data_IF_597910189399
#
_entry.id   IF_597910189399
#
_cell.length_a   1.000
_cell.length_b   1.000
_cell.length_c   1.000
_cell.angle_alpha   90.00
_cell.angle_beta   90.00
_cell.angle_gamma   90.00
#
_symmetry.space_group_name_H-M   'P 1'
#
loop_
_entity.id
_entity.type
_entity.pdbx_description
1 polymer ?
#
# COMPACT_ATOMS: atom_id res chain seq x y z
N UNK A 1 16.49 12.89 8.76
CA UNK A 1 16.28 11.36 8.78
C UNK A 1 16.73 10.88 7.56
N UNK A 2 17.68 9.79 8.10
CA UNK A 2 17.74 8.60 6.81
C UNK A 2 16.90 7.30 7.00
N UNK A 3 16.42 6.90 6.14
CA UNK A 3 15.63 5.51 6.05
C UNK A 3 17.04 4.03 5.83
N UNK A 4 17.11 2.81 5.95
CA UNK A 4 17.75 2.41 5.37
C UNK A 4 17.24 0.64 5.82
N UNK A 5 17.33 -0.37 5.36
CA UNK A 5 16.91 -1.54 5.57
C UNK A 5 15.37 -1.58 4.21
N UNK A 6 14.15 -2.65 4.30
CA UNK A 6 13.80 -3.13 3.92
C UNK A 6 12.74 -2.42 3.67
N UNK A 7 12.13 -1.54 2.25
CA UNK A 7 10.80 -0.96 2.57
C UNK A 7 9.59 -1.20 1.18
N UNK A 8 9.16 -2.25 1.30
CA UNK A 8 8.27 -2.46 -0.09
C UNK A 8 7.85 -1.72 -0.28
N UNK A 9 7.34 -1.45 -1.72
CA UNK A 9 6.42 -0.54 -2.49
C UNK A 9 5.16 -1.57 -2.62
N UNK A 10 4.75 -0.98 -1.39
CA UNK A 10 3.30 -1.90 -1.13
C UNK A 10 1.85 -1.69 -2.71
N UNK A 11 1.86 -2.82 -2.55
CA UNK A 11 0.50 -2.65 -3.76
C UNK A 11 -1.03 -2.02 -2.92
N UNK A 12 -1.71 -1.73 -3.84
CA UNK A 12 -3.11 -1.61 -3.25
C UNK A 12 -4.13 -2.47 -4.24
N UNK A 13 -4.32 -3.36 -3.53
CA UNK A 13 -5.87 -4.26 -4.55
C UNK A 13 -6.96 -3.20 -5.29
N UNK A 14 -7.61 -3.79 -5.83
CA UNK A 14 -8.70 -2.82 -6.54
C UNK A 14 -9.70 -3.92 -6.94
N UNK A 15 -11.41 -3.84 -6.28
CA UNK A 15 -12.00 -4.82 -7.13
C UNK A 15 -12.52 -4.38 -8.24
N UNK A 16 -13.09 -5.22 -8.99
CA UNK A 16 -13.35 -4.85 -10.73
C UNK A 16 -13.91 -3.90 -10.92
N UNK A 17 -14.75 -3.14 -10.22
CA UNK A 17 -15.57 -1.96 -10.02
C UNK A 17 -14.38 -0.80 -9.61
N UNK A 18 -13.42 -0.68 -9.65
CA UNK A 18 -11.88 0.10 -9.27
C UNK A 18 -12.20 0.38 -8.24
N UNK A 19 -12.50 -0.05 -7.46
CA UNK A 19 -12.78 0.50 -5.67
C UNK A 19 -11.43 -0.56 -4.52
N UNK A 20 -10.92 0.58 -4.03
CA UNK A 20 -9.71 -0.08 -2.93
C UNK A 20 -10.84 -1.41 -2.23
N UNK A 21 -9.83 -2.64 -2.45
CA UNK A 21 -10.36 -3.19 -1.28
C UNK A 21 -9.39 -3.49 -0.19
N UNK A 22 -9.98 -3.39 0.89
CA UNK A 22 -9.26 -3.24 2.11
C UNK A 22 -8.93 -4.61 2.53
N UNK A 23 -10.16 -5.47 2.53
CA UNK A 23 -10.16 -6.75 3.11
C UNK A 23 -8.87 -7.25 2.76
N UNK A 24 -8.84 -7.09 1.21
CA UNK A 24 -7.26 -7.97 0.82
C UNK A 24 -6.15 -7.67 1.32
N UNK A 25 -5.96 -5.91 0.77
CA UNK A 25 -5.36 -5.28 1.79
C UNK A 25 -4.75 -5.13 2.85
N UNK A 26 -5.51 -5.65 4.03
CA UNK A 26 -5.49 -6.23 4.94
C UNK A 26 -4.33 -7.03 5.70
N UNK A 27 -4.81 -8.21 4.65
CA UNK A 27 -4.42 -9.60 4.50
C UNK A 27 -2.75 -9.75 4.36
N UNK A 28 -2.66 -8.74 3.30
CA UNK A 28 -1.43 -8.21 2.14
C UNK A 28 -0.16 -7.34 2.75
N UNK A 29 -0.62 -7.04 3.98
CA UNK A 29 0.23 -5.76 4.97
C UNK A 29 0.63 -6.84 5.83
N UNK A 30 -0.55 -7.67 6.47
CA UNK A 30 -0.42 -8.36 8.09
C UNK A 30 0.93 -9.47 7.34
N UNK A 31 0.86 -9.59 6.08
CA UNK A 31 1.59 -11.01 5.03
C UNK A 31 2.93 -9.66 5.21
N UNK A 32 3.24 -8.69 4.53
CA UNK A 32 4.68 -8.55 4.69
C UNK A 32 5.22 -8.21 5.91
N UNK A 33 4.47 -7.75 6.68
CA UNK A 33 4.97 -7.25 8.16
C UNK A 33 5.58 -8.97 8.81
N UNK A 34 5.07 -9.73 8.56
CA UNK A 34 5.33 -11.33 9.38
C UNK A 34 6.71 -11.75 8.31
N UNK A 35 7.21 -11.06 7.44
CA UNK A 35 8.63 -11.17 6.95
C UNK A 35 9.50 -10.69 7.19
N UNK A 36 8.89 -9.39 8.29
CA UNK A 36 9.98 -8.30 9.21
C UNK A 36 10.52 -7.73 8.17
N UNK A 37 9.84 -6.95 7.23
CA UNK A 37 10.48 -5.71 7.28
C UNK A 37 10.72 -4.47 7.84
N UNK A 38 10.89 -3.88 7.22
CA UNK A 38 11.09 -2.63 8.31
C UNK A 38 10.28 -0.96 8.44
N UNK A 39 10.17 -1.10 7.03
CA UNK A 39 8.70 -0.48 7.27
C UNK A 39 7.70 -0.38 5.49
N UNK A 40 6.80 0.80 4.91
CA UNK A 40 6.13 0.09 4.08
C UNK A 40 5.90 1.55 3.33
N UNK A 41 6.03 1.25 2.29
CA UNK A 41 6.37 2.53 1.33
C UNK A 41 4.73 2.58 0.07
N UNK A 42 4.22 3.20 0.92
CA UNK A 42 2.08 3.17 0.27
C UNK A 42 2.44 4.27 -0.47
N UNK A 43 1.19 4.56 -1.22
CA UNK A 43 0.51 5.33 -2.34
C UNK A 43 1.67 5.24 -3.27
N UNK A 44 3.23 4.32 -3.84
CA UNK A 44 3.91 5.10 -4.89
C UNK A 44 3.43 4.21 -5.98
N UNK A 45 4.12 4.37 -7.65
CA UNK A 45 3.69 4.16 -8.60
C UNK A 45 3.47 2.42 -8.41
N UNK A 46 3.86 1.66 -7.34
CA UNK A 46 3.34 0.39 -7.71
C UNK A 46 2.30 0.21 -6.46
N UNK A 47 1.78 0.92 -6.00
CA UNK A 47 0.24 1.28 -5.13
C UNK A 47 -0.85 1.96 -6.08
N UNK A 48 -0.58 2.41 -6.85
CA UNK A 48 -1.20 2.93 -8.37
C UNK A 48 -1.78 4.26 -7.65
N UNK A 49 -0.72 5.32 -6.75
CA UNK A 49 -0.66 6.34 -5.76
C UNK A 49 -1.19 7.00 -6.77
N UNK A 50 -0.54 7.26 -8.34
CA UNK A 50 -1.05 8.31 -9.09
C UNK A 50 -2.22 8.55 -9.84
N UNK A 51 -3.08 7.21 -9.73
CA UNK A 51 -3.91 7.57 -10.42
C UNK A 51 -5.31 7.96 -8.78
N UNK A 52 -5.19 7.51 -7.65
CA UNK A 52 -6.07 8.33 -6.81
C UNK A 52 -6.15 9.35 -6.84
N UNK A 53 -7.26 9.67 -6.58
CA UNK A 53 -7.94 11.64 -6.35
C UNK A 53 -7.23 11.26 -4.76
N UNK A 54 -7.15 12.92 -4.50
CA UNK A 54 -6.37 13.48 -3.16
C UNK A 54 -7.24 13.23 -2.14
N UNK A 55 -8.99 13.17 -1.92
CA UNK A 55 -9.48 12.61 -1.29
C UNK A 55 -9.42 10.77 -0.98
N UNK A 56 -9.05 9.97 -1.81
CA UNK A 56 -8.81 8.73 -1.81
C UNK A 56 -7.84 8.49 -1.08
N UNK A 57 -6.72 9.81 -1.89
CA UNK A 57 -5.33 9.66 -0.98
C UNK A 57 -5.32 9.72 0.57
N UNK A 58 -6.40 10.68 1.01
CA UNK A 58 -6.58 11.11 1.97
C UNK A 58 -7.34 10.58 3.23
N UNK A 59 -7.99 9.59 2.74
CA UNK A 59 -8.79 8.59 3.45
C UNK A 59 -8.35 7.25 3.34
N UNK A 60 -7.06 6.77 2.70
CA UNK A 60 -6.52 5.51 2.35
C UNK A 60 -5.12 5.39 4.18
#
# INVERSE_FOLDING_TARGET
MKFRSIFPAALVPFTEEGKIDFGVWEGYIDFLISKGVHGLFLLGTNGEGSLLNFEEKKNF
#
